data_IF_599637280827
#
_entry.id   IF_599637280827
#
_cell.length_a   1.000
_cell.length_b   1.000
_cell.length_c   1.000
_cell.angle_alpha   90.00
_cell.angle_beta   90.00
_cell.angle_gamma   90.00
#
_symmetry.space_group_name_H-M   'P 1'
#
loop_
_entity.id
_entity.type
_entity.pdbx_description
1 polymer ?
#
# COMPACT_ATOMS: atom_id res chain seq x y z
N UNK A 1 4.04 -24.47 -6.89
CA UNK A 1 2.76 -25.20 -6.37
C UNK A 1 2.17 -24.60 -4.72
N UNK A 2 1.63 -24.20 -4.48
CA UNK A 2 0.77 -23.65 -3.18
C UNK A 2 0.87 -24.82 -1.89
N UNK A 3 1.94 -25.09 -1.37
CA UNK A 3 1.63 -26.38 0.00
C UNK A 3 1.82 -25.97 0.85
N UNK A 4 1.43 -26.60 2.18
CA UNK A 4 1.14 -26.34 3.42
C UNK A 4 2.01 -24.74 4.34
N UNK A 5 2.94 -25.22 3.99
CA UNK A 5 4.69 -23.88 4.70
C UNK A 5 3.66 -23.38 3.87
N UNK A 6 3.59 -23.04 2.34
CA UNK A 6 3.23 -21.28 1.84
C UNK A 6 1.81 -21.01 2.12
N UNK A 7 0.85 -22.09 2.63
CA UNK A 7 -0.52 -21.72 3.09
C UNK A 7 -0.07 -20.87 4.33
N UNK A 8 0.89 -21.40 5.28
CA UNK A 8 0.97 -21.16 6.29
C UNK A 8 1.76 -19.68 6.61
N UNK A 9 2.77 -19.30 5.85
CA UNK A 9 3.56 -18.31 5.82
C UNK A 9 2.17 -17.05 5.11
N UNK A 10 1.45 -17.03 4.29
CA UNK A 10 0.40 -16.19 3.60
C UNK A 10 -0.70 -15.75 4.48
N UNK A 11 -1.19 -16.56 5.33
CA UNK A 11 -1.85 -16.26 6.31
C UNK A 11 -1.11 -15.70 7.54
N UNK A 12 -0.27 -15.88 8.03
CA UNK A 12 0.56 -15.48 8.85
C UNK A 12 1.09 -14.33 8.58
N UNK A 13 1.84 -13.60 7.19
CA UNK A 13 1.81 -12.34 7.03
C UNK A 13 0.84 -11.62 6.39
N UNK A 14 -0.04 -12.08 5.82
CA UNK A 14 -1.59 -11.78 5.89
C UNK A 14 -2.75 -11.33 7.23
N UNK A 15 -2.23 -11.92 8.18
CA UNK A 15 -2.89 -11.47 9.73
C UNK A 15 -2.09 -10.43 10.60
N UNK A 16 -0.72 -10.60 10.04
CA UNK A 16 0.48 -9.47 10.83
C UNK A 16 -0.03 -7.96 10.14
N UNK A 17 -0.31 -7.68 8.44
CA UNK A 17 -0.48 -6.99 7.64
C UNK A 17 -1.89 -6.23 8.01
N UNK A 18 -2.85 -7.51 8.90
CA UNK A 18 -4.48 -7.47 8.87
C UNK A 18 -4.25 -6.52 10.59
N UNK A 19 -3.43 -7.11 11.22
CA UNK A 19 -3.40 -6.17 12.39
C UNK A 19 -2.57 -5.08 12.52
N UNK A 20 -1.75 -4.70 12.02
CA UNK A 20 -0.89 -3.26 11.78
C UNK A 20 -2.47 -2.48 11.32
N UNK A 21 -2.64 -3.02 9.84
CA UNK A 21 -3.67 -2.16 9.78
C UNK A 21 -4.95 -1.83 11.12
N UNK A 22 -5.33 -2.89 11.01
CA UNK A 22 -6.51 -2.67 12.59
C UNK A 22 -6.08 -1.59 13.36
N UNK A 23 -5.08 -1.86 14.24
CA UNK A 23 -4.08 -1.70 15.16
C UNK A 23 -3.87 0.21 14.91
N UNK A 24 -2.47 0.04 14.18
CA UNK A 24 -1.75 1.46 13.78
C UNK A 24 -2.58 2.05 13.01
N UNK A 25 -3.92 1.90 11.87
CA UNK A 25 -4.71 2.49 11.56
C UNK A 25 -5.76 3.38 12.31
N UNK A 26 -6.05 2.81 13.80
CA UNK A 26 -7.08 3.20 14.80
C UNK A 26 -6.11 4.51 15.28
N UNK A 27 -4.71 4.03 15.70
CA UNK A 27 -4.04 5.11 16.49
C UNK A 27 -3.91 6.33 15.06
N UNK A 28 -3.32 6.20 14.10
CA UNK A 28 -3.84 7.27 12.94
C UNK A 28 -4.70 7.92 12.72
N UNK A 29 -5.76 7.47 12.45
CA UNK A 29 -7.16 8.35 13.21
C UNK A 29 -6.98 8.95 13.76
N UNK A 30 -6.26 8.46 15.55
CA UNK A 30 -7.03 8.92 16.62
C UNK A 30 -6.34 10.50 16.33
N UNK A 31 -4.91 10.34 16.12
CA UNK A 31 -4.08 11.34 15.93
C UNK A 31 -4.42 12.49 14.58
N UNK A 32 -5.04 11.97 13.97
CA UNK A 32 -5.87 12.91 12.76
C UNK A 32 -4.08 13.09 12.06
N UNK A 33 -3.37 11.80 11.53
CA UNK A 33 -2.62 12.09 11.04
C UNK A 33 -2.47 12.09 9.21
N UNK A 34 -2.39 13.68 8.73
CA UNK A 34 -1.76 13.50 7.29
C UNK A 34 -1.44 12.25 6.81
N UNK A 35 -1.98 11.31 5.52
CA UNK A 35 -1.37 10.82 4.82
C UNK A 35 -1.34 9.19 5.42
N UNK A 36 -2.01 8.84 6.68
CA UNK A 36 -2.00 7.70 7.32
C UNK A 36 -2.37 6.70 6.44
N UNK A 37 -3.23 6.84 5.15
CA UNK A 37 -3.04 5.60 4.17
C UNK A 37 -2.07 5.33 3.81
N UNK A 38 -0.97 5.90 3.20
CA UNK A 38 0.32 6.30 2.44
C UNK A 38 1.13 5.81 3.85
N UNK A 39 1.18 5.75 4.68
CA UNK A 39 1.70 5.04 5.61
C UNK A 39 1.61 3.82 6.05
N UNK A 40 0.13 3.46 6.10
CA UNK A 40 -0.37 1.61 6.00
C UNK A 40 -0.11 0.80 5.05
N UNK A 41 -0.21 1.72 3.71
CA UNK A 41 -0.09 1.11 2.68
C UNK A 41 1.45 0.86 2.08
N UNK A 42 2.22 1.62 3.00
CA UNK A 42 3.56 1.38 2.62
C UNK A 42 4.28 0.09 3.44
N UNK A 43 3.67 0.20 4.94
CA UNK A 43 4.04 -0.84 5.42
C UNK A 43 3.57 -2.39 4.58
N UNK A 44 1.86 -2.28 4.36
CA UNK A 44 1.82 -3.60 3.74
C UNK A 44 2.45 -4.19 2.75
N UNK A 45 3.13 -3.11 1.63
CA UNK A 45 3.97 -3.16 0.29
C UNK A 45 5.22 -3.42 0.97
N UNK A 46 5.84 -3.11 1.92
CA UNK A 46 7.12 -4.58 2.93
C UNK A 46 6.76 -5.86 3.08
N UNK A 47 5.54 -5.61 3.33
CA UNK A 47 5.09 -7.73 4.15
C UNK A 47 4.88 -8.07 2.65
N UNK A 48 4.22 -7.21 1.54
CA UNK A 48 3.91 -7.94 0.25
C UNK A 48 5.07 -8.50 -0.20
N UNK A 49 6.04 -7.28 -0.72
CA UNK A 49 7.38 -7.49 -1.02
C UNK A 49 8.24 -8.60 -0.38
N UNK A 50 8.51 -8.70 0.59
CA UNK A 50 8.97 -9.89 1.31
C UNK A 50 8.88 -10.80 0.96
N UNK A 51 7.29 -11.06 1.30
CA UNK A 51 7.01 -12.90 1.07
C UNK A 51 6.96 -13.40 -0.47
N UNK A 52 6.65 -12.03 -1.13
CA UNK A 52 6.48 -12.36 -2.92
C UNK A 52 8.15 -12.74 -3.19
N UNK A 53 9.38 -12.08 -2.80
CA UNK A 53 10.36 -12.44 -3.10
C UNK A 53 10.51 -13.71 -2.24
N UNK A 54 10.87 -13.90 -1.35
CA UNK A 54 11.12 -14.73 -0.54
C UNK A 54 10.50 -16.30 -0.83
N UNK A 55 9.46 -16.35 -1.50
CA UNK A 55 8.41 -17.42 -1.72
C UNK A 55 8.32 -17.83 -3.37
N UNK A 56 8.19 -16.63 -3.93
CA UNK A 56 8.07 -16.57 -5.70
C UNK A 56 6.51 -17.44 -5.82
N UNK A 57 5.61 -17.59 -4.71
CA UNK A 57 4.62 -17.99 -5.25
C UNK A 57 3.70 -16.93 -5.85
N UNK A 58 2.89 -17.37 -6.95
CA UNK A 58 1.87 -16.50 -8.20
C UNK A 58 0.51 -16.43 -6.79
N UNK A 59 0.09 -15.10 -7.25
CA UNK A 59 -1.15 -15.23 -6.20
C UNK A 59 -1.50 -14.73 -4.57
N UNK A 60 0.14 -14.92 -4.23
CA UNK A 60 0.38 -15.01 -2.97
C UNK A 60 -0.01 -13.29 -2.32
N UNK A 61 0.33 -12.35 -2.98
CA UNK A 61 -0.33 -11.02 -2.85
C UNK A 61 -1.44 -11.16 -2.52
N UNK A 62 -2.01 -10.91 -3.25
CA UNK A 62 -3.73 -11.33 -3.22
C UNK A 62 -4.35 -11.90 -2.13
N UNK A 63 -3.44 -13.40 -1.97
CA UNK A 63 -4.39 -13.75 -0.86
C UNK A 63 -3.60 -13.41 0.75
N UNK A 64 -2.65 -12.45 0.49
CA UNK A 64 -2.43 -12.10 2.01
C UNK A 64 -3.31 -10.84 1.86
N UNK A 65 -3.83 -10.04 0.94
CA UNK A 65 -4.60 -8.61 1.02
C UNK A 65 -5.90 -9.11 1.54
N UNK A 66 -5.97 -10.34 0.73
CA UNK A 66 -7.83 -10.93 1.52
C UNK A 66 -7.97 -11.09 2.61
N UNK A 67 -6.74 -11.48 3.55
CA UNK A 67 -6.82 -12.10 5.08
C UNK A 67 -6.90 -10.96 5.55
N UNK A 68 -5.59 -9.57 5.12
CA UNK A 68 -5.77 -8.71 5.82
C UNK A 68 -6.69 -7.66 6.04
N UNK A 69 -7.28 -7.20 4.48
CA UNK A 69 -8.70 -7.04 4.54
C UNK A 69 -9.87 -7.48 5.49
N UNK A 70 -9.99 -8.71 5.14
CA UNK A 70 -10.97 -9.35 6.11
C UNK A 70 -10.70 -9.17 7.55
N UNK A 71 -9.22 -8.98 8.17
CA UNK A 71 -9.61 -8.68 9.31
C UNK A 71 -10.07 -7.01 9.67
N UNK A 72 -8.93 -6.61 8.52
CA UNK A 72 -9.85 -4.78 8.68
C UNK A 72 -10.83 -4.55 8.87
N UNK A 73 -11.73 -5.14 8.18
CA UNK A 73 -13.37 -5.54 7.67
C UNK A 73 -14.01 -5.55 9.12
N UNK A 74 -13.86 -6.45 10.08
CA UNK A 74 -14.05 -7.07 11.27
C UNK A 74 -13.93 -6.35 12.49
N UNK A 75 -12.65 -5.42 12.43
CA UNK A 75 -12.25 -4.27 13.74
C UNK A 75 -12.89 -3.31 13.86
N UNK A 76 -14.00 -3.04 13.13
CA UNK A 76 -14.78 -1.87 13.05
C UNK A 76 -16.26 -2.22 13.40
N UNK A 77 -16.74 -1.17 14.17
CA UNK A 77 -18.06 -1.16 14.59
C UNK A 77 -18.79 -1.16 13.12
N UNK A 78 -18.63 -0.51 12.51
CA UNK A 78 -19.23 0.06 11.52
C UNK A 78 -18.16 -0.39 9.90
N UNK A 79 -18.49 -1.36 9.59
CA UNK A 79 -18.32 -2.16 8.06
C UNK A 79 -17.96 -1.09 7.13
N UNK A 80 -16.63 -0.31 6.65
CA UNK A 80 -16.16 0.25 6.09
C UNK A 80 -15.41 -0.47 4.12
N UNK A 81 -16.23 -0.57 3.67
CA UNK A 81 -16.27 -1.50 2.24
C UNK A 81 -14.98 -0.81 1.67
N UNK A 82 -14.44 0.75 1.73
CA UNK A 82 -13.94 1.28 0.90
C UNK A 82 -12.37 1.05 1.90
N UNK A 83 -11.58 0.55 3.06
CA UNK A 83 -10.56 -0.09 3.25
C UNK A 83 -10.32 -1.50 2.60
N UNK A 84 -11.64 -2.08 2.99
CA UNK A 84 -11.30 -3.08 2.88
C UNK A 84 -10.77 -3.71 0.94
N UNK A 85 -11.86 -2.67 0.00
CA UNK A 85 -11.63 -3.03 -1.10
C UNK A 85 -9.74 -2.01 -1.41
N UNK A 86 -9.18 -0.94 -1.05
CA UNK A 86 -8.04 -0.66 -0.67
C UNK A 86 -7.21 -1.77 -0.62
N UNK A 87 -7.11 -2.61 0.86
CA UNK A 87 -5.60 -3.23 1.20
C UNK A 87 -6.12 -4.60 -0.02
N UNK A 88 -7.20 -5.13 -0.69
CA UNK A 88 -7.30 -6.51 -1.31
C UNK A 88 -6.45 -5.46 -2.90
N UNK A 89 -7.02 -4.53 -3.38
CA UNK A 89 -6.57 -3.91 -4.52
C UNK A 89 -4.84 -3.61 -4.34
N UNK A 90 -4.46 -3.34 -3.16
CA UNK A 90 -2.79 -3.16 -3.14
C UNK A 90 -2.10 -4.75 -3.27
N UNK A 91 -2.71 -5.67 -2.58
CA UNK A 91 -2.17 -6.79 -2.85
C UNK A 91 -2.38 -7.33 -4.29
N UNK A 92 -3.53 -6.80 -5.56
CA UNK A 92 -3.57 -7.20 -6.47
C UNK A 92 -2.25 -6.25 -7.16
N UNK A 93 -2.29 -5.05 -7.54
CA UNK A 93 -1.12 -4.03 -8.02
C UNK A 93 0.12 -4.86 -7.71
N UNK A 94 0.72 -5.16 -6.59
CA UNK A 94 1.69 -6.16 -5.79
C UNK A 94 1.99 -7.07 -6.83
N UNK A 95 0.80 -8.02 -6.64
CA UNK A 95 0.89 -9.20 -7.46
C UNK A 95 1.13 -9.30 -8.81
N UNK A 96 0.26 -8.03 -9.63
CA UNK A 96 0.50 -7.99 -11.24
C UNK A 96 1.83 -7.39 -11.84
N UNK A 97 2.22 -6.54 -10.95
CA UNK A 97 3.99 -6.17 -11.04
C UNK A 97 4.63 -7.18 -10.87
N UNK A 98 4.51 -8.30 -9.69
CA UNK A 98 5.37 -9.02 -9.53
C UNK A 98 5.46 -10.55 -10.43
N UNK A 99 4.02 -10.06 -11.61
CA UNK A 99 3.99 -11.27 -12.25
C UNK A 99 5.00 -10.79 -13.99
N UNK A 100 5.11 -9.67 -14.10
CA UNK A 100 5.47 -8.78 -15.23
C UNK A 100 6.90 -8.36 -15.04
N UNK A 101 7.08 -8.12 -14.23
CA UNK A 101 8.72 -7.60 -13.44
C UNK A 101 9.69 -8.44 -13.09
N UNK A 102 8.68 -9.45 -12.07
CA UNK A 102 9.56 -10.63 -11.83
C UNK A 102 10.26 -10.10 -9.82
N UNK A 103 10.83 -10.73 -8.84
CA UNK A 103 11.23 -10.48 -7.58
C UNK A 103 12.46 -9.84 -7.94
N UNK A 104 12.30 -8.93 -8.80
CA UNK A 104 14.05 -8.03 -9.05
C UNK A 104 13.66 -6.86 -8.36
N UNK A 105 14.75 -5.97 -8.63
CA UNK A 105 14.55 -4.43 -8.33
C UNK A 105 13.59 -3.59 -9.23
N UNK A 106 13.50 -3.76 -10.07
CA UNK A 106 12.41 -3.51 -11.28
C UNK A 106 10.86 -3.58 -10.53
N UNK A 107 10.65 -4.80 -10.28
CA UNK A 107 9.69 -5.10 -9.47
C UNK A 107 9.14 -4.39 -8.57
N UNK A 108 10.13 -4.29 -7.80
CA UNK A 108 10.17 -3.87 -6.24
C UNK A 108 9.70 -2.10 -6.74
N UNK A 109 10.63 -1.59 -7.08
CA UNK A 109 10.39 0.04 -7.79
C UNK A 109 9.04 0.40 -8.30
N UNK A 110 8.73 -0.75 -9.13
CA UNK A 110 7.18 -0.35 -9.82
C UNK A 110 5.81 -0.73 -8.48
N UNK A 111 6.29 -1.56 -7.92
CA UNK A 111 5.22 -2.00 -6.71
C UNK A 111 5.61 -0.62 -5.74
N UNK A 112 6.55 -0.07 -5.65
CA UNK A 112 6.59 0.99 -4.99
C UNK A 112 5.70 2.30 -6.01
N UNK A 113 5.57 2.98 -7.05
CA UNK A 113 5.21 3.28 -7.77
C UNK A 113 3.50 3.26 -7.92
N UNK A 114 3.48 2.43 -8.26
CA UNK A 114 1.75 2.14 -8.33
C UNK A 114 0.98 1.61 -6.99
N UNK A 115 1.61 1.34 -6.15
CA UNK A 115 0.75 0.92 -4.68
C UNK A 115 0.95 2.59 -4.27
N UNK A 116 2.04 3.65 -4.29
CA UNK A 116 1.77 5.15 -3.84
C UNK A 116 0.64 5.52 -4.43
N UNK A 117 0.53 4.92 -5.85
CA UNK A 117 -0.18 5.97 -6.54
C UNK A 117 -1.93 5.67 -6.10
N UNK A 118 -1.96 4.63 -5.55
CA UNK A 118 -3.42 3.72 -5.56
C UNK A 118 -3.90 4.57 -4.64
N UNK A 119 -3.85 4.79 -3.33
CA UNK A 119 -4.10 5.72 -2.67
C UNK A 119 -4.91 7.08 -2.74
N UNK A 120 -4.85 7.89 -3.92
CA UNK A 120 -4.93 8.77 -4.59
C UNK A 120 -6.23 8.22 -5.14
N UNK A 121 -6.20 7.04 -6.41
CA UNK A 121 -6.95 6.95 -7.26
C UNK A 121 -8.27 6.38 -6.02
N UNK A 122 -8.51 5.76 -4.99
CA UNK A 122 -9.35 5.16 -4.26
C UNK A 122 -10.09 6.13 -3.88
N UNK A 123 -9.33 6.94 -3.41
CA UNK A 123 -9.88 8.78 -2.48
C UNK A 123 -10.87 9.13 -3.85
N UNK A 124 -10.56 9.14 -4.99
CA UNK A 124 -11.33 10.12 -6.23
C UNK A 124 -12.32 8.96 -6.32
N UNK A 125 -12.47 7.56 -6.02
CA UNK A 125 -13.27 6.91 -6.49
C UNK A 125 -14.18 6.40 -5.40
N UNK A 126 -13.93 6.72 -4.60
CA UNK A 126 -14.65 6.13 -3.18
C UNK A 126 -15.74 7.83 -3.09
N UNK A 127 -15.18 9.19 -3.00
CA UNK A 127 -15.48 10.28 -2.91
C UNK A 127 -16.93 10.49 -4.18
N UNK A 128 -16.14 9.93 -5.34
CA UNK A 128 -17.10 10.12 -6.28
C UNK A 128 -18.43 9.23 -6.71
N UNK A 129 -18.28 7.69 -5.69
CA UNK A 129 -19.52 7.14 -5.39
C UNK A 129 -20.29 8.04 -4.71
N UNK A 130 -19.53 8.14 -3.43
CA UNK A 130 -20.30 8.84 -2.38
C UNK A 130 -21.02 9.62 -2.26
N UNK A 131 -20.57 10.73 -3.15
CA UNK A 131 -20.91 12.39 -3.56
C UNK A 131 -21.51 12.76 -4.72
N UNK A 132 -21.33 11.52 -5.63
CA UNK A 132 -21.39 12.10 -7.27
C UNK A 132 -20.53 12.85 -7.97
N UNK A 133 -20.84 12.93 -9.40
CA UNK A 133 -19.87 13.04 -10.17
C UNK A 133 -19.87 14.59 -9.84
N UNK A 134 -20.60 15.54 -8.95
CA UNK A 134 -19.93 16.79 -8.79
C UNK A 134 -19.06 17.12 -8.04
N UNK A 135 -18.41 15.92 -7.08
CA UNK A 135 -17.43 16.28 -6.21
C UNK A 135 -16.03 16.82 -7.01
N UNK A 136 -15.38 15.72 -8.58
CA UNK A 136 -14.83 16.46 -8.95
C UNK A 136 -14.82 17.98 -9.77
N UNK A 137 -15.87 18.74 -10.06
CA UNK A 137 -15.82 20.38 -10.18
C UNK A 137 -15.41 21.06 -9.03
N UNK A 138 -15.76 20.43 -7.82
CA UNK A 138 -15.69 21.07 -6.55
C UNK A 138 -14.21 20.94 -6.42
N UNK A 139 -13.48 19.85 -6.45
CA UNK A 139 -11.96 20.05 -6.65
C UNK A 139 -11.38 21.29 -7.03
N UNK A 140 -11.58 21.36 -8.11
CA UNK A 140 -10.93 21.84 -8.97
C UNK A 140 -11.51 23.33 -8.63
N UNK A 141 -12.68 23.88 -8.19
CA UNK A 141 -13.33 25.15 -8.06
C UNK A 141 -12.13 25.23 -6.17
N UNK A 142 -11.87 24.26 -5.36
CA UNK A 142 -11.30 24.49 -4.56
C UNK A 142 -9.86 25.15 -4.71
N UNK A 143 -9.07 24.33 -5.89
CA UNK A 143 -7.75 24.64 -6.38
C UNK A 143 -7.79 25.93 -7.27
N UNK A 144 -8.41 26.16 -7.84
CA UNK A 144 -8.66 27.75 -8.29
C UNK A 144 -8.96 28.96 -7.37
N UNK A 145 -9.97 28.41 -6.27
CA UNK A 145 -9.73 29.71 -5.35
C UNK A 145 -8.73 29.52 -4.56
N UNK A 146 -8.10 29.31 -4.36
CA UNK A 146 -6.88 28.94 -3.89
C UNK A 146 -5.87 29.28 -4.24
N UNK A 147 -5.88 29.06 -5.99
CA UNK A 147 -4.69 29.87 -6.77
C UNK A 147 -5.52 31.77 -7.14
N UNK A 148 -6.27 32.08 -7.31
CA UNK A 148 -6.69 32.92 -6.84
C UNK A 148 -6.48 34.11 -5.86
N UNK A 149 -6.09 33.07 -4.59
CA UNK A 149 -5.53 33.74 -3.39
C UNK A 149 -4.45 33.89 -3.30
N UNK A 150 -3.80 33.27 -3.56
CA UNK A 150 -2.30 33.35 -3.73
C UNK A 150 -1.37 33.83 -4.69
N UNK A 151 -2.00 34.49 -5.68
CA UNK A 151 -1.71 35.34 -6.69
C UNK A 151 -0.54 34.75 -8.11
N UNK A 152 -0.16 33.03 -7.54
CA UNK A 152 0.50 32.46 -8.28
C UNK A 152 -0.29 30.82 -9.21
N UNK A 153 -0.31 30.46 -10.40
CA UNK A 153 -0.91 29.10 -10.98
C UNK A 153 -0.39 28.12 -9.69
N UNK A 154 -0.88 28.24 -8.86
CA UNK A 154 -0.12 27.07 -7.90
C UNK A 154 -1.37 25.91 -7.82
N UNK A 155 -2.23 26.22 -8.49
CA UNK A 155 -3.41 24.78 -8.42
C UNK A 155 -2.89 23.70 -8.90
N UNK A 156 -2.44 23.92 -9.81
CA UNK A 156 -1.36 22.28 -11.00
C UNK A 156 0.13 21.68 -10.02
N UNK A 157 0.77 22.85 -9.23
CA UNK A 157 2.03 22.09 -8.43
C UNK A 157 1.67 21.68 -7.40
N UNK A 158 0.13 21.88 -6.22
CA UNK A 158 -0.38 21.32 -5.43
C UNK A 158 -0.85 19.79 -5.98
N UNK A 159 -1.08 19.61 -6.48
CA UNK A 159 -1.33 18.55 -7.15
C UNK A 159 -0.21 17.61 -7.30
N UNK A 160 1.04 17.80 -8.67
CA UNK A 160 1.94 16.97 -8.46
C UNK A 160 2.73 17.32 -7.25
N UNK A 161 2.77 18.10 -6.39
CA UNK A 161 3.69 17.53 -5.10
C UNK A 161 2.75 16.77 -4.26
N UNK A 162 1.08 16.70 -4.19
CA UNK A 162 0.84 15.69 -3.41
C UNK A 162 0.92 14.03 -4.41
N UNK A 163 0.69 14.27 -5.41
CA UNK A 163 1.38 12.69 -6.38
C UNK A 163 2.51 12.10 -5.92
N UNK A 164 3.95 13.33 -6.11
CA UNK A 164 4.93 12.79 -6.04
C UNK A 164 5.69 12.67 -4.48
N UNK A 165 4.70 13.22 -3.59
CA UNK A 165 4.74 12.51 -1.88
C UNK A 165 3.97 10.95 -1.60
N UNK A 166 3.18 11.12 -2.36
CA UNK A 166 2.48 8.95 -2.12
C UNK A 166 3.33 8.76 -3.12
N UNK A 167 3.77 8.92 -4.24
CA UNK A 167 4.63 7.74 -4.70
C UNK A 167 6.04 7.78 -4.38
N UNK A 168 6.65 8.76 -3.01
CA UNK A 168 8.24 9.09 -2.65
C UNK A 168 7.75 7.56 -1.32
N UNK A 169 6.33 7.64 -1.04
CA UNK A 169 5.91 6.88 0.48
C UNK A 169 5.92 5.64 -0.66
N UNK A 170 5.73 5.06 -1.60
CA UNK A 170 5.60 3.79 -2.02
C UNK A 170 7.13 3.46 -2.21
N UNK A 171 8.14 3.90 -2.51
CA UNK A 171 9.00 3.53 -3.31
C UNK A 171 10.11 3.74 -1.83
N UNK A 172 10.43 4.38 -0.92
CA UNK A 172 10.68 4.19 -0.08
C UNK A 172 10.38 3.40 0.67
N UNK A 173 9.34 3.08 1.23
CA UNK A 173 8.52 1.49 1.39
C UNK A 173 9.25 0.31 0.70
N UNK A 174 9.11 0.62 -0.83
CA UNK A 174 9.75 -1.05 -1.54
C UNK A 174 11.34 -0.67 -1.36
N UNK A 175 11.80 0.58 -1.22
CA UNK A 175 13.01 0.57 -0.52
C UNK A 175 13.52 -0.15 0.11
N UNK A 176 12.79 0.02 1.55
CA UNK A 176 12.98 -0.26 3.08
C UNK A 176 13.05 -1.85 2.81
N UNK A 177 11.74 -2.49 1.88
CA UNK A 177 11.43 -3.98 2.02
C UNK A 177 12.98 -4.71 1.31
N UNK A 178 13.31 -4.02 0.13
CA UNK A 178 14.63 -4.85 -0.40
C UNK A 178 15.93 -4.81 0.73
N UNK A 179 16.22 -3.48 1.09
CA UNK A 179 16.85 -3.34 2.55
C UNK A 179 16.95 -4.75 3.14
N UNK A 180 15.64 -4.72 3.48
CA UNK A 180 15.25 -6.07 4.78
C UNK A 180 15.63 -7.41 4.26
N UNK A 181 15.26 -7.52 2.98
CA UNK A 181 15.27 -8.93 2.48
C UNK A 181 17.05 -9.03 2.90
N UNK A 182 17.66 -8.21 1.92
CA UNK A 182 18.76 -8.16 1.88
C UNK A 182 19.90 -8.59 3.22
N UNK A 183 19.53 -7.99 4.32
CA UNK A 183 19.96 -8.47 5.59
C UNK A 183 19.42 -9.48 5.90
N UNK A 184 18.60 -10.61 5.86
CA UNK A 184 17.55 -11.52 6.34
C UNK A 184 18.84 -12.37 5.47
N UNK A 185 19.17 -12.58 4.22
CA UNK A 185 19.79 -13.28 3.18
C UNK A 185 21.20 -13.28 3.83
N UNK A 186 21.98 -12.50 4.31
CA UNK A 186 23.60 -11.97 4.58
C UNK A 186 23.32 -12.86 6.41
N UNK A 187 22.14 -12.45 6.95
CA UNK A 187 22.20 -13.44 8.14
C UNK A 187 22.09 -14.84 8.19
N UNK A 188 21.31 -15.47 7.18
CA UNK A 188 20.99 -16.60 7.06
C UNK A 188 22.37 -17.23 6.22
N UNK A 189 23.36 -16.42 4.99
CA UNK A 189 24.51 -16.34 4.57
C UNK A 189 25.44 -17.16 6.05
N UNK A 190 25.48 -16.56 6.75
CA UNK A 190 26.73 -15.94 7.92
C UNK A 190 26.42 -17.62 8.49
N UNK A 191 24.50 -17.50 9.17
CA UNK A 191 24.55 -19.31 10.16
C UNK A 191 25.01 -20.24 9.39
N UNK A 192 25.04 -20.36 7.76
CA UNK A 192 24.93 -21.66 7.04
C UNK A 192 26.55 -21.66 7.28
N UNK A 193 27.62 -20.52 7.19
CA UNK A 193 28.98 -20.85 7.47
C UNK A 193 29.46 -21.06 8.84
N UNK A 194 28.94 -20.94 9.53
CA UNK A 194 29.58 -21.19 11.06
C UNK A 194 28.83 -22.76 11.85
N UNK A 195 27.68 -23.29 10.70
CA UNK A 195 27.84 -24.76 11.42
C UNK A 195 27.99 -25.53 10.68
#
# INVERSE_FOLDING_TARGET
MMNRRSILTITLFGTLWGAIEASLGTILHMFRLPFSGSILSGLGLIILLYVRKEMNIRGSAILMGLVAGTIKMISFSTVKFGPFAGIVMEGVIVEIVMILFGPTKLGFFFSGIFTGIYPIVQNIFVKTVLFGMKFVPVLIELADGISKSVGFGLGWWILIFYLVAHILFGCTAAWAAWIIIKQTQDLLSSQNSNA
#
